data_IF_324565589207
#
_entry.id   IF_324565589207
#
_cell.length_a   1.000
_cell.length_b   1.000
_cell.length_c   1.000
_cell.angle_alpha   90.00
_cell.angle_beta   90.00
_cell.angle_gamma   90.00
#
_symmetry.space_group_name_H-M   'P 1'
#
loop_
_entity.id
_entity.type
_entity.pdbx_description
1 polymer ?
#
# COMPACT_ATOMS: atom_id res chain seq x y z
N UNK A 1 -23.21 28.05 -0.16
CA UNK A 1 -23.50 26.93 -0.64
C UNK A 1 -23.89 26.08 0.35
N UNK A 2 -25.26 25.62 0.28
CA UNK A 2 -26.22 24.69 1.32
C UNK A 2 -25.82 23.43 0.27
N UNK A 3 -25.94 22.29 1.18
CA UNK A 3 -26.81 21.03 0.11
C UNK A 3 -27.53 20.90 -0.70
N UNK A 4 -28.83 21.49 -0.82
CA UNK A 4 -29.66 21.65 -1.39
C UNK A 4 -29.69 22.40 -3.16
N UNK A 5 -28.61 23.28 -2.80
CA UNK A 5 -27.67 24.30 -3.80
C UNK A 5 -26.98 23.51 -5.04
N UNK A 6 -26.74 22.50 -4.69
CA UNK A 6 -26.16 21.24 -5.58
C UNK A 6 -26.36 20.91 -6.47
N UNK A 7 -26.03 21.06 -8.25
CA UNK A 7 -26.69 19.86 -9.09
C UNK A 7 -26.22 18.90 -8.63
N UNK A 8 -27.30 17.55 -9.26
CA UNK A 8 -27.11 16.59 -8.71
C UNK A 8 -27.10 15.02 -10.03
N UNK A 9 -26.42 14.09 -10.28
CA UNK A 9 -25.83 13.43 -8.99
C UNK A 9 -24.19 14.12 -8.87
N UNK A 10 -23.88 14.61 -7.18
CA UNK A 10 -22.84 14.84 -6.66
C UNK A 10 -22.63 13.94 -5.29
N UNK A 11 -21.77 13.37 -5.48
CA UNK A 11 -20.95 12.76 -4.08
C UNK A 11 -20.43 13.47 -3.48
N UNK A 12 -21.30 13.63 -1.82
CA UNK A 12 -21.00 14.47 -0.95
C UNK A 12 -20.24 13.62 0.13
N UNK A 13 -18.79 14.50 0.62
CA UNK A 13 -18.81 14.25 2.30
C UNK A 13 -18.57 14.90 3.44
N UNK A 14 -19.05 14.10 4.35
CA UNK A 14 -19.63 14.79 5.70
C UNK A 14 -17.83 14.67 6.32
N UNK A 15 -17.35 16.03 6.21
CA UNK A 15 -16.16 15.82 6.57
C UNK A 15 -15.56 16.19 8.93
N UNK A 16 -16.87 16.48 9.40
CA UNK A 16 -16.60 16.44 10.65
C UNK A 16 -17.21 14.74 11.16
N UNK A 17 -17.70 14.12 10.08
CA UNK A 17 -17.64 12.38 10.62
C UNK A 17 -16.37 11.71 9.98
N UNK A 18 -15.74 12.15 9.33
CA UNK A 18 -14.50 11.48 8.52
C UNK A 18 -13.87 12.07 9.61
N UNK A 19 -13.14 12.88 9.66
CA UNK A 19 -12.75 13.53 11.37
C UNK A 19 -12.56 12.40 12.34
N UNK A 20 -13.87 12.10 13.29
CA UNK A 20 -14.13 11.76 14.06
C UNK A 20 -14.13 9.95 13.94
N UNK A 21 -14.09 9.65 12.88
CA UNK A 21 -13.88 8.35 12.14
C UNK A 21 -12.18 8.20 12.87
N UNK A 22 -11.42 9.23 11.90
CA UNK A 22 -10.20 8.76 11.58
C UNK A 22 -9.12 8.77 13.02
N UNK A 23 -9.83 9.84 13.95
CA UNK A 23 -9.55 9.92 15.55
C UNK A 23 -9.86 8.86 16.28
N UNK A 24 -11.27 8.20 16.32
CA UNK A 24 -11.62 7.26 16.37
C UNK A 24 -10.81 6.15 16.73
N UNK A 25 -10.69 5.73 15.60
CA UNK A 25 -9.20 4.33 15.12
C UNK A 25 -8.40 4.40 15.53
N UNK A 26 -7.61 5.70 14.89
CA UNK A 26 -6.09 5.76 15.45
C UNK A 26 -6.07 5.90 17.09
N UNK A 27 -7.03 6.65 17.90
CA UNK A 27 -6.64 6.36 19.45
C UNK A 27 -6.77 5.30 19.42
N UNK A 28 -7.59 4.57 19.45
CA UNK A 28 -7.20 2.70 19.58
C UNK A 28 -6.80 1.99 19.14
N UNK A 29 -5.89 2.31 18.12
CA UNK A 29 -4.78 1.83 17.60
C UNK A 29 -3.92 1.98 19.10
N UNK A 30 -3.84 3.27 19.05
CA UNK A 30 -2.54 3.99 19.83
C UNK A 30 -2.59 3.46 21.09
N UNK A 31 -3.87 3.18 21.80
CA UNK A 31 -3.91 2.70 22.98
C UNK A 31 -3.42 1.11 23.05
N UNK A 32 -3.52 0.56 21.92
CA UNK A 32 -2.90 -0.84 21.82
C UNK A 32 -1.52 -1.10 21.43
N UNK A 33 -0.81 0.12 20.99
CA UNK A 33 0.76 -0.06 20.35
C UNK A 33 0.35 -0.67 19.06
N UNK A 34 -0.79 -0.91 18.29
CA UNK A 34 -0.91 -1.08 17.18
C UNK A 34 -0.65 -0.03 16.00
N UNK A 35 0.60 -0.36 14.99
CA UNK A 35 0.60 1.05 14.09
C UNK A 35 -0.72 0.75 13.09
N UNK A 36 -1.06 2.11 12.89
CA UNK A 36 -2.26 2.70 11.91
C UNK A 36 -1.16 2.51 10.08
N UNK A 37 -1.78 1.62 9.28
CA UNK A 37 -1.62 2.13 7.78
C UNK A 37 -2.86 1.69 7.08
N UNK A 38 -3.47 3.18 6.80
CA UNK A 38 -4.90 3.52 6.34
C UNK A 38 -4.95 2.94 4.62
N UNK A 39 -6.01 2.27 4.31
CA UNK A 39 -6.09 1.73 2.87
C UNK A 39 -7.20 2.96 1.87
N UNK A 40 -6.39 3.57 1.42
CA UNK A 40 -6.81 4.41 0.45
C UNK A 40 -7.89 4.49 -0.81
N UNK A 41 -8.10 3.02 -0.58
CA UNK A 41 -8.86 2.39 -1.82
C UNK A 41 -10.23 2.81 -1.98
N UNK A 42 -10.43 3.13 -0.60
CA UNK A 42 -12.50 3.62 -0.36
C UNK A 42 -12.38 4.96 -0.80
N UNK A 43 -11.73 6.12 -0.86
CA UNK A 43 -11.50 7.59 -1.04
C UNK A 43 -10.83 8.02 -2.14
N UNK A 44 -9.51 7.40 -2.29
CA UNK A 44 -8.69 7.95 -3.21
C UNK A 44 -8.11 9.24 -3.48
N UNK A 45 -8.78 10.07 -2.40
CA UNK A 45 -8.11 11.60 -2.26
C UNK A 45 -6.99 11.84 -1.03
N UNK A 46 -6.16 12.21 -1.75
CA UNK A 46 -4.64 12.48 -1.12
C UNK A 46 -5.34 13.79 0.11
N UNK A 47 -5.90 14.35 -0.07
CA UNK A 47 -6.65 15.60 1.09
C UNK A 47 -7.16 14.17 2.31
N UNK A 48 -7.80 13.36 2.10
CA UNK A 48 -7.98 12.60 3.33
C UNK A 48 -7.06 11.46 3.93
N UNK A 49 -6.12 10.94 3.07
CA UNK A 49 -4.63 10.10 3.13
C UNK A 49 -4.40 11.87 4.00
N UNK A 50 -3.59 13.00 4.15
CA UNK A 50 -3.15 13.33 4.95
C UNK A 50 -3.89 13.38 6.28
N UNK A 51 -5.19 13.76 6.30
CA UNK A 51 -6.22 13.96 7.80
C UNK A 51 -5.40 12.48 8.70
N UNK A 52 -5.69 11.59 7.84
CA UNK A 52 -5.03 10.57 8.61
C UNK A 52 -3.66 10.10 8.66
N UNK A 53 -2.25 10.62 8.07
CA UNK A 53 -1.53 10.91 8.58
C UNK A 53 -0.56 11.82 9.86
N UNK A 54 -1.86 12.73 10.12
CA UNK A 54 -1.87 14.11 10.32
C UNK A 54 -2.42 13.69 11.97
N UNK A 55 -2.95 12.25 11.87
CA UNK A 55 -3.94 11.72 13.33
C UNK A 55 -2.91 10.49 13.69
N UNK A 56 -1.69 10.53 12.95
CA UNK A 56 -0.63 9.49 13.57
C UNK A 56 -0.69 7.97 12.58
N UNK A 57 -1.19 7.87 11.69
CA UNK A 57 -0.78 7.14 10.59
C UNK A 57 0.26 7.40 10.51
N UNK A 58 1.29 5.96 10.18
CA UNK A 58 2.65 5.68 9.97
C UNK A 58 3.01 5.46 7.92
N UNK A 59 2.23 5.74 7.49
CA UNK A 59 1.78 5.65 5.62
C UNK A 59 0.30 5.51 5.64
N UNK A 60 0.32 4.92 4.15
CA UNK A 60 -0.83 4.29 3.49
C UNK A 60 -0.47 3.35 2.97
N UNK A 61 -1.52 2.88 2.30
CA UNK A 61 -1.99 1.50 1.94
C UNK A 61 -2.74 1.41 0.33
N UNK A 62 -1.80 1.41 -0.47
CA UNK A 62 -2.44 1.51 -2.05
C UNK A 62 -2.75 -0.31 -2.54
N UNK A 63 -3.94 -0.36 -3.93
CA UNK A 63 -4.46 -1.70 -4.14
C UNK A 63 -3.31 -1.62 -5.57
N UNK A 64 -3.38 -0.21 -6.72
CA UNK A 64 -2.59 -0.27 -7.85
C UNK A 64 -1.34 0.45 -7.64
N UNK A 65 -0.53 0.39 -8.34
CA UNK A 65 0.70 1.16 -8.71
C UNK A 65 0.31 2.42 -9.38
N UNK A 66 -0.55 2.47 -9.87
CA UNK A 66 -1.52 4.06 -10.27
C UNK A 66 -1.88 5.03 -9.57
N UNK A 67 -2.56 3.99 -8.25
CA UNK A 67 -3.22 5.14 -7.30
C UNK A 67 -1.72 5.36 -6.22
N UNK A 68 -0.86 4.57 -6.12
CA UNK A 68 0.32 4.71 -5.43
C UNK A 68 1.13 5.93 -6.09
N UNK A 69 1.05 6.52 -7.11
CA UNK A 69 1.74 7.25 -8.11
C UNK A 69 1.15 8.45 -8.06
N UNK A 70 -0.43 8.63 -7.80
CA UNK A 70 -0.94 9.98 -7.53
C UNK A 70 -0.70 10.51 -6.52
N UNK A 71 -0.86 9.16 -5.22
CA UNK A 71 -0.29 9.62 -3.93
C UNK A 71 1.05 9.94 -3.79
N UNK A 72 2.11 9.69 -4.28
CA UNK A 72 3.24 10.17 -4.36
C UNK A 72 3.53 11.36 -5.25
N UNK A 73 2.61 11.44 -5.97
CA UNK A 73 2.84 13.02 -6.68
C UNK A 73 2.17 13.92 -5.77
N UNK A 74 1.16 13.69 -4.75
CA UNK A 74 0.84 14.58 -4.00
C UNK A 74 1.64 14.70 -2.66
N UNK A 75 2.65 13.97 -2.51
CA UNK A 75 3.71 14.07 -1.47
C UNK A 75 3.88 13.10 -0.53
N UNK A 76 2.71 12.01 -0.49
CA UNK A 76 3.17 11.04 0.61
C UNK A 76 4.09 10.40 0.19
N UNK A 77 4.90 9.52 1.16
CA UNK A 77 6.27 9.21 0.97
C UNK A 77 5.87 7.56 1.13
N UNK A 78 5.38 7.27 1.93
CA UNK A 78 5.35 5.91 2.52
C UNK A 78 4.20 5.37 2.19
N UNK A 79 4.60 4.32 1.13
CA UNK A 79 3.52 3.71 0.37
C UNK A 79 3.61 2.06 0.67
N UNK A 80 2.66 1.25 1.44
CA UNK A 80 2.59 -0.03 0.90
C UNK A 80 1.42 -0.30 -0.09
N UNK A 81 2.06 -1.35 -1.00
CA UNK A 81 1.00 -1.84 -2.62
C UNK A 81 0.74 -3.36 -1.94
N UNK A 82 -0.49 -3.30 -1.70
CA UNK A 82 -1.44 -4.74 -1.25
C UNK A 82 -1.50 -5.31 -2.36
N UNK A 83 -0.59 -5.56 -3.18
CA UNK A 83 -1.55 -6.49 -4.48
C UNK A 83 -0.39 -6.64 -5.44
N UNK A 84 -0.23 -8.25 -6.08
CA UNK A 84 0.56 -8.54 -7.04
C UNK A 84 1.00 -7.27 -8.17
N UNK A 85 2.05 -6.63 -8.63
CA UNK A 85 2.27 -6.14 -9.76
C UNK A 85 3.06 -6.92 -10.73
N UNK A 86 2.74 -7.33 -11.62
CA UNK A 86 3.05 -8.64 -12.78
C UNK A 86 2.95 -7.92 -13.53
N UNK A 87 3.88 -8.43 -14.33
CA UNK A 87 4.04 -7.94 -16.14
C UNK A 87 5.27 -6.55 -16.23
N UNK A 88 5.95 -7.09 -17.93
CA UNK A 88 6.94 -5.86 -18.17
C UNK A 88 6.31 -4.51 -18.11
N UNK A 89 6.06 -4.21 -18.46
CA UNK A 89 5.08 -2.35 -18.74
C UNK A 89 4.57 -2.58 -17.21
N UNK A 90 5.41 -2.92 -16.54
CA UNK A 90 4.79 -2.19 -14.76
C UNK A 90 6.31 -1.94 -14.65
N UNK A 91 7.49 -2.85 -14.84
CA UNK A 91 8.83 -2.50 -14.80
C UNK A 91 9.31 -0.95 -14.32
N UNK A 92 9.45 0.05 -15.47
CA UNK A 92 9.75 1.03 -15.47
C UNK A 92 8.38 2.11 -14.83
N UNK A 93 7.27 1.63 -14.71
CA UNK A 93 6.66 2.69 -13.80
C UNK A 93 6.91 2.53 -12.01
N UNK A 94 7.13 1.44 -12.22
CA UNK A 94 7.33 0.99 -10.85
C UNK A 94 8.81 1.44 -10.14
N UNK A 95 9.67 1.51 -11.04
CA UNK A 95 11.32 1.50 -10.84
C UNK A 95 10.97 3.26 -10.20
N UNK A 96 10.67 4.22 -11.33
CA UNK A 96 9.82 5.48 -10.41
C UNK A 96 9.72 5.99 -9.21
N UNK A 97 8.48 4.79 -9.09
CA UNK A 97 7.70 4.98 -7.67
C UNK A 97 8.82 5.02 -6.93
N UNK A 98 9.36 3.69 -6.83
CA UNK A 98 10.19 3.49 -5.90
C UNK A 98 11.82 4.49 -5.81
N UNK A 99 12.14 5.20 -7.00
CA UNK A 99 12.99 6.33 -6.33
C UNK A 99 12.05 7.59 -5.69
N UNK A 100 10.88 8.01 -5.83
CA UNK A 100 9.85 9.36 -5.13
C UNK A 100 9.64 8.73 -3.49
N UNK A 101 9.31 6.94 -3.18
CA UNK A 101 8.65 7.17 -2.14
C UNK A 101 9.87 5.81 -1.22
N UNK A 102 9.28 5.75 -0.57
CA UNK A 102 9.56 4.35 0.66
C UNK A 102 8.34 3.34 0.36
N UNK A 103 9.40 2.64 -0.61
CA UNK A 103 8.00 1.73 -0.97
C UNK A 103 8.01 -0.07 -0.35
N UNK A 104 7.08 -0.17 -0.06
CA UNK A 104 6.56 -1.69 0.49
C UNK A 104 5.48 -2.23 -0.73
N UNK A 105 5.81 -4.13 -0.81
CA UNK A 105 4.72 -4.43 -2.07
C UNK A 105 4.94 -5.78 -1.07
N UNK A 106 3.74 -6.32 -1.48
CA UNK A 106 3.10 -7.54 -0.86
C UNK A 106 3.10 -8.52 -1.99
N UNK A 107 3.28 -9.38 -2.29
CA UNK A 107 3.24 -10.65 -3.45
C UNK A 107 3.33 -12.04 -2.55
N UNK A 108 2.31 -12.42 -3.89
CA UNK A 108 2.43 -14.16 -3.37
C UNK A 108 3.19 -15.42 -4.10
N UNK A 109 4.29 -14.68 -4.91
CA UNK A 109 4.35 -15.51 -6.40
C UNK A 109 5.37 -15.00 -6.92
N UNK A 110 6.15 -15.98 -7.58
CA UNK A 110 7.55 -15.85 -8.34
C UNK A 110 7.37 -14.50 -9.48
N UNK A 111 6.30 -14.45 -9.91
CA UNK A 111 5.87 -13.79 -11.30
C UNK A 111 6.34 -12.30 -10.88
N UNK A 112 5.69 -11.78 -9.64
CA UNK A 112 5.28 -10.58 -8.95
C UNK A 112 6.86 -10.29 -8.67
N UNK A 113 7.84 -11.60 -7.74
CA UNK A 113 9.36 -11.02 -7.45
C UNK A 113 10.17 -10.78 -8.76
N UNK A 114 9.81 -11.45 -9.70
CA UNK A 114 10.40 -11.49 -11.24
C UNK A 114 10.29 -9.56 -11.55
N UNK A 115 9.11 -9.18 -11.58
CA UNK A 115 8.84 -8.12 -12.13
C UNK A 115 9.39 -6.93 -10.89
N UNK A 116 9.36 -6.94 -9.71
CA UNK A 116 9.98 -6.27 -8.81
C UNK A 116 11.08 -6.71 -8.46
N UNK A 117 12.28 -7.30 -8.49
CA UNK A 117 13.76 -7.09 -8.86
C UNK A 117 13.93 -6.62 -10.28
N UNK A 118 13.41 -6.57 -11.10
CA UNK A 118 13.59 -5.74 -12.33
C UNK A 118 13.42 -4.82 -12.36
N UNK A 119 12.29 -3.91 -11.63
CA UNK A 119 12.14 -2.72 -11.22
C UNK A 119 12.48 -2.11 -10.51
N UNK A 120 13.18 -2.86 -9.33
CA UNK A 120 14.19 -2.23 -8.17
C UNK A 120 15.21 -2.10 -8.24
N UNK A 121 16.10 -3.33 -9.61
CA UNK A 121 17.90 -2.85 -9.82
C UNK A 121 17.28 -1.43 -11.38
N UNK A 122 16.69 -1.48 -12.00
CA UNK A 122 16.49 -0.13 -12.66
C UNK A 122 16.52 1.06 -11.55
N UNK A 123 15.23 0.94 -10.60
CA UNK A 123 15.34 1.96 -9.66
C UNK A 123 17.28 2.60 -8.83
N UNK A 124 18.24 1.23 -8.82
CA UNK A 124 18.78 1.50 -7.87
C UNK A 124 18.47 1.73 -6.37
N UNK A 125 17.07 1.28 -6.17
CA UNK A 125 16.32 1.69 -4.98
C UNK A 125 16.14 0.16 -4.11
N UNK A 126 16.12 0.06 -2.94
CA UNK A 126 15.81 -1.38 -2.01
C UNK A 126 14.11 -1.12 -1.85
N UNK A 127 13.54 -1.62 -1.66
CA UNK A 127 12.11 -1.68 -1.25
C UNK A 127 12.23 -3.12 -0.43
N UNK A 128 10.67 -2.98 0.33
CA UNK A 128 10.46 -3.86 1.47
C UNK A 128 9.44 -4.91 0.65
N UNK A 129 9.20 -5.93 1.26
CA UNK A 129 8.59 -7.17 0.50
C UNK A 129 7.85 -7.92 1.09
N UNK A 130 6.41 -8.04 1.72
CA UNK A 130 5.88 -8.69 2.60
C UNK A 130 5.16 -10.00 1.33
N UNK A 131 5.17 -11.31 2.05
CA UNK A 131 4.83 -12.05 1.58
C UNK A 131 2.78 -12.14 2.17
N UNK A 132 2.48 -12.19 0.80
CA UNK A 132 0.89 -12.08 1.21
C UNK A 132 0.76 -13.78 1.26
N UNK A 133 -0.28 -14.33 2.49
CA UNK A 133 -0.48 -15.64 2.99
C UNK A 133 -1.80 -15.30 3.18
N UNK A 134 -3.03 -16.60 2.87
CA UNK A 134 -4.12 -16.77 2.44
C UNK A 134 -4.69 -17.00 3.91
N UNK A 135 -5.29 -16.62 4.34
CA UNK A 135 -6.18 -16.37 5.93
C UNK A 135 -7.53 -17.34 5.68
N UNK A 136 -8.14 -17.11 4.60
CA UNK A 136 -9.51 -17.33 4.45
C UNK A 136 -10.44 -16.46 3.51
N UNK A 137 -9.87 -15.57 3.11
CA UNK A 137 -10.54 -14.49 2.09
C UNK A 137 -10.79 -15.36 0.79
N UNK A 138 -9.90 -16.45 0.52
CA UNK A 138 -9.87 -17.01 -0.83
C UNK A 138 -9.92 -16.28 -2.13
N UNK A 139 -8.67 -15.43 -2.09
CA UNK A 139 -8.12 -14.45 -3.06
C UNK A 139 -7.21 -14.66 -3.50
N UNK A 140 -6.45 -14.37 -2.68
CA UNK A 140 -4.46 -14.07 -3.53
C UNK A 140 -3.55 -14.85 -2.31
N UNK A 141 -2.69 -14.93 -1.96
CA UNK A 141 -1.93 -15.39 -1.34
C UNK A 141 -0.93 -16.85 -1.45
N UNK A 142 -0.04 -16.98 -0.59
CA UNK A 142 0.26 -18.40 -0.47
C UNK A 142 -0.45 -19.37 0.49
N UNK A 143 -0.58 -20.79 0.33
CA UNK A 143 -1.83 -21.69 0.87
C UNK A 143 -0.90 -21.96 1.90
N UNK A 144 0.72 -22.24 1.83
CA UNK A 144 1.30 -22.90 3.42
C UNK A 144 2.56 -22.38 3.55
N UNK A 145 2.97 -22.68 4.67
CA UNK A 145 4.07 -22.42 5.24
C UNK A 145 5.06 -22.03 4.60
N UNK A 146 5.44 -23.95 4.24
CA UNK A 146 6.26 -23.81 3.51
C UNK A 146 6.20 -22.72 1.93
N UNK A 147 5.11 -22.55 1.55
CA UNK A 147 5.28 -22.01 0.14
C UNK A 147 5.52 -20.30 0.14
N UNK A 148 5.18 -19.98 1.83
CA UNK A 148 5.50 -18.82 2.45
C UNK A 148 7.18 -18.33 2.51
N UNK A 149 7.92 -19.43 3.21
CA UNK A 149 9.40 -19.51 3.35
C UNK A 149 10.29 -19.31 2.27
N UNK A 150 9.39 -20.43 1.35
CA UNK A 150 10.60 -20.68 -0.09
C UNK A 150 10.24 -19.14 -0.89
N UNK A 151 9.25 -18.28 -0.22
CA UNK A 151 9.31 -17.03 -1.37
C UNK A 151 10.05 -15.72 -0.21
N UNK A 152 9.96 -16.11 0.67
CA UNK A 152 10.75 -15.00 1.42
C UNK A 152 12.07 -15.35 1.29
N UNK A 153 12.95 -16.70 1.31
CA UNK A 153 13.94 -16.67 1.00
C UNK A 153 14.65 -15.93 -0.13
N UNK A 154 13.77 -16.45 -1.20
CA UNK A 154 13.94 -15.83 -2.48
C UNK A 154 14.69 -14.63 -2.72
N UNK A 155 13.35 -13.66 -1.32
CA UNK A 155 13.52 -12.65 -1.77
C UNK A 155 14.49 -12.03 -0.99
N UNK A 156 14.73 -12.56 -0.19
CA UNK A 156 16.44 -12.38 1.05
C UNK A 156 17.32 -12.37 0.20
N UNK A 157 17.39 -12.99 -1.21
CA UNK A 157 18.85 -13.52 -1.68
C UNK A 157 19.44 -12.40 -2.59
N UNK A 158 17.86 -11.25 -2.70
CA UNK A 158 18.03 -10.19 -4.24
C UNK A 158 18.58 -8.65 -3.49
N UNK A 159 19.36 -8.05 -4.53
CA UNK A 159 20.51 -7.31 -3.62
C UNK A 159 19.45 -6.04 -3.59
N UNK A 160 18.27 -5.70 -3.77
CA UNK A 160 17.24 -4.80 -3.63
C UNK A 160 16.05 -4.74 -2.61
N UNK A 161 15.83 -6.08 -2.28
CA UNK A 161 14.60 -6.46 -1.88
C UNK A 161 14.63 -6.85 -0.50
N UNK A 162 13.98 -6.18 0.43
CA UNK A 162 14.00 -7.27 1.99
C UNK A 162 13.08 -7.43 2.52
N UNK A 163 13.02 -9.37 2.69
CA UNK A 163 11.82 -9.38 3.53
C UNK A 163 11.48 -8.46 4.76
N UNK A 164 9.96 -8.09 4.59
CA UNK A 164 9.60 -7.42 5.54
C UNK A 164 8.54 -7.68 6.40
N UNK A 165 7.86 -9.54 5.95
CA UNK A 165 6.96 -10.03 6.91
C UNK A 165 5.62 -10.22 6.12
N UNK A 166 4.91 -10.72 7.07
CA UNK A 166 3.65 -11.26 6.41
C UNK A 166 2.67 -10.35 5.98
N UNK A 167 1.72 -10.82 5.06
CA UNK A 167 0.44 -10.18 5.16
C UNK A 167 -0.81 -10.69 5.12
N UNK A 168 -1.88 -10.66 5.97
CA UNK A 168 -3.25 -11.70 5.79
C UNK A 168 -4.69 -10.83 5.61
#
# INVERSE_FOLDING_TARGET
MQLEDLDTPVPVIDLDRVERNIEKLQTYLDAHGIKSRPHIKTHKLPALAYKQLEAGAIGITCQKLSEAAVMAAAGIKDILITYNIIGRTKVEPLAQLARQVNLSIAIDNEVALATITEATRMAEKEIKVLVEFESGNQRVGVQTPEQAMRLARKISQESFLTFDGLMT
#
